data_IF_702598244825
#
_entry.id   IF_702598244825
#
_cell.length_a   1.000
_cell.length_b   1.000
_cell.length_c   1.000
_cell.angle_alpha   90.00
_cell.angle_beta   90.00
_cell.angle_gamma   90.00
#
_symmetry.space_group_name_H-M   'P 1'
#
loop_
_entity.id
_entity.type
_entity.pdbx_description
1 polymer ?
#
# COMPACT_ATOMS: atom_id res chain seq x y z
N UNK A 1 -30.36 13.98 -18.97
CA UNK A 1 -29.87 13.43 -17.65
C UNK A 1 -30.22 12.33 -17.02
N UNK A 2 -31.11 11.84 -17.63
CA UNK A 2 -31.54 10.44 -16.62
C UNK A 2 -30.77 9.40 -17.00
N UNK A 3 -30.45 9.34 -18.31
CA UNK A 3 -29.57 8.17 -19.03
C UNK A 3 -28.12 8.18 -18.43
N UNK A 4 -27.53 9.01 -18.24
CA UNK A 4 -26.38 9.30 -17.18
C UNK A 4 -26.75 8.80 -16.11
N UNK A 5 -27.62 9.09 -15.06
CA UNK A 5 -27.98 8.80 -13.57
C UNK A 5 -27.96 6.95 -13.44
N UNK A 6 -29.12 6.49 -14.45
CA UNK A 6 -29.06 5.18 -14.80
C UNK A 6 -28.58 4.14 -15.73
N UNK A 7 -27.47 4.18 -16.41
CA UNK A 7 -26.65 3.78 -17.28
C UNK A 7 -26.24 2.53 -16.45
N UNK A 8 -25.04 2.96 -15.07
CA UNK A 8 -24.41 2.05 -14.32
C UNK A 8 -24.45 2.10 -12.91
N UNK A 9 -24.35 1.16 -11.79
CA UNK A 9 -24.10 1.51 -10.66
C UNK A 9 -22.95 2.43 -10.37
N UNK A 10 -21.80 2.15 -10.98
CA UNK A 10 -20.68 3.40 -11.35
C UNK A 10 -20.57 4.31 -11.98
N UNK A 11 -20.62 5.42 -11.26
CA UNK A 11 -20.74 6.93 -12.25
C UNK A 11 -19.84 7.16 -13.33
N UNK A 12 -19.66 6.86 -14.66
CA UNK A 12 -18.70 6.88 -15.67
C UNK A 12 -18.31 8.38 -15.63
N UNK A 13 -19.42 9.17 -15.65
CA UNK A 13 -19.45 10.44 -16.55
C UNK A 13 -19.87 11.54 -15.77
N UNK A 14 -18.93 12.11 -14.78
CA UNK A 14 -19.27 13.00 -14.01
C UNK A 14 -18.52 14.36 -14.51
N UNK A 15 -17.40 14.55 -15.16
CA UNK A 15 -16.83 15.54 -16.08
C UNK A 15 -17.64 16.34 -17.37
N UNK A 16 -17.67 17.18 -17.53
CA UNK A 16 -18.41 17.98 -18.75
C UNK A 16 -17.68 17.10 -19.94
N UNK A 17 -15.89 16.53 -19.93
CA UNK A 17 -15.22 15.85 -21.05
C UNK A 17 -15.83 14.24 -21.11
N UNK A 18 -15.91 13.96 -20.08
CA UNK A 18 -16.22 12.49 -19.81
C UNK A 18 -18.22 12.32 -20.16
N UNK A 19 -18.76 12.95 -20.32
CA UNK A 19 -20.53 13.14 -20.69
C UNK A 19 -19.88 13.46 -22.29
N UNK A 20 -19.06 14.36 -22.80
CA UNK A 20 -18.83 14.41 -24.21
C UNK A 20 -18.58 13.24 -25.31
N UNK A 21 -17.39 12.68 -24.21
CA UNK A 21 -17.15 11.08 -24.32
C UNK A 21 -18.53 9.72 -24.57
N UNK A 22 -18.91 10.10 -23.22
CA UNK A 22 -20.23 8.96 -23.20
C UNK A 22 -21.30 9.23 -24.24
N UNK A 23 -21.65 10.26 -24.79
CA UNK A 23 -22.69 10.28 -25.98
C UNK A 23 -21.62 10.30 -27.44
N UNK A 24 -20.72 10.49 -27.76
CA UNK A 24 -19.90 10.72 -29.31
C UNK A 24 -18.94 9.48 -29.10
N UNK A 25 -18.97 8.63 -28.31
CA UNK A 25 -17.15 7.99 -28.38
C UNK A 25 -17.88 6.26 -29.41
N UNK A 26 -18.27 6.27 -28.77
CA UNK A 26 -19.56 5.10 -29.94
C UNK A 26 -19.56 5.43 -31.18
N UNK A 27 -20.26 6.71 -31.39
CA UNK A 27 -20.18 6.96 -33.10
C UNK A 27 -19.15 7.24 -33.95
N UNK A 28 -17.94 7.68 -33.00
CA UNK A 28 -16.86 7.86 -33.62
C UNK A 28 -15.80 6.80 -34.33
N UNK A 29 -16.16 5.91 -33.47
CA UNK A 29 -15.80 4.46 -33.20
C UNK A 29 -15.70 3.71 -34.65
N UNK A 30 -14.57 3.75 -35.39
CA UNK A 30 -15.24 3.07 -36.67
C UNK A 30 -15.19 1.30 -36.81
N UNK A 31 -14.98 0.77 -36.10
CA UNK A 31 -14.68 -0.71 -35.19
C UNK A 31 -14.70 -0.90 -33.82
N UNK A 32 -15.83 -2.25 -33.86
CA UNK A 32 -16.05 -2.49 -32.16
C UNK A 32 -14.61 -2.86 -31.35
N UNK A 33 -13.46 -2.99 -31.89
CA UNK A 33 -12.66 -3.46 -31.09
C UNK A 33 -12.51 -2.49 -30.21
N UNK A 34 -10.58 -2.85 -29.64
CA UNK A 34 -9.96 -1.31 -28.78
C UNK A 34 -9.64 -0.07 -29.76
N UNK A 35 -9.44 1.11 -29.47
CA UNK A 35 -8.71 1.71 -29.94
C UNK A 35 -7.39 1.94 -29.87
N UNK A 36 -6.68 2.37 -31.38
CA UNK A 36 -5.22 2.12 -31.39
C UNK A 36 -5.16 3.76 -30.94
N UNK A 37 -3.75 4.01 -30.49
CA UNK A 37 -3.27 5.22 -29.98
C UNK A 37 -3.65 6.00 -31.33
N UNK A 38 -3.36 6.29 -32.62
CA UNK A 38 -4.22 7.24 -33.51
C UNK A 38 -5.28 7.57 -33.50
N UNK A 39 -6.12 6.29 -33.17
CA UNK A 39 -7.60 6.79 -33.17
C UNK A 39 -7.92 7.27 -32.00
N UNK A 40 -7.41 7.20 -30.80
CA UNK A 40 -7.65 8.07 -29.29
C UNK A 40 -7.28 9.33 -29.88
N UNK A 41 -5.97 9.61 -30.33
CA UNK A 41 -5.72 11.05 -30.22
C UNK A 41 -6.74 11.71 -31.66
N UNK A 42 -7.00 10.96 -32.36
CA UNK A 42 -7.96 11.79 -33.44
C UNK A 42 -9.35 12.60 -32.57
N UNK A 43 -10.02 11.34 -31.68
CA UNK A 43 -11.05 11.49 -31.23
C UNK A 43 -10.65 12.86 -30.08
N UNK A 44 -10.08 12.61 -29.71
CA UNK A 44 -9.32 13.23 -28.59
C UNK A 44 -9.42 15.31 -28.63
N UNK A 45 -8.52 15.19 -30.36
CA UNK A 45 -8.75 16.21 -31.01
C UNK A 45 -10.06 16.61 -31.17
N UNK A 46 -10.77 16.08 -32.26
CA UNK A 46 -12.21 16.60 -32.68
C UNK A 46 -13.29 16.66 -31.15
N UNK A 47 -12.79 15.98 -30.45
CA UNK A 47 -13.49 16.69 -28.66
C UNK A 47 -12.94 17.27 -28.35
N UNK A 48 -12.14 17.84 -28.31
CA UNK A 48 -11.10 18.73 -27.78
C UNK A 48 -11.18 18.11 -26.11
N UNK A 49 -10.24 17.24 -25.96
CA UNK A 49 -10.41 16.45 -24.36
C UNK A 49 -9.12 15.52 -24.54
N UNK A 50 -8.40 14.86 -23.54
CA UNK A 50 -7.00 14.56 -23.47
C UNK A 50 -7.31 12.67 -23.83
N UNK A 51 -6.20 12.51 -24.55
CA UNK A 51 -6.20 11.22 -25.09
C UNK A 51 -6.36 10.18 -24.12
N UNK A 52 -5.89 10.21 -22.76
CA UNK A 52 -5.87 9.32 -21.39
C UNK A 52 -7.68 9.32 -21.20
N UNK A 53 -8.32 10.44 -21.66
CA UNK A 53 -9.52 10.47 -20.71
C UNK A 53 -10.52 9.75 -21.87
N UNK A 54 -9.31 9.44 -23.33
CA UNK A 54 -10.89 8.84 -24.38
C UNK A 54 -10.35 7.46 -24.06
N UNK A 55 -8.96 7.07 -23.56
CA UNK A 55 -9.41 5.52 -23.18
C UNK A 55 -9.42 5.18 -21.80
N UNK A 56 -9.80 5.81 -21.28
CA UNK A 56 -10.35 5.71 -19.54
C UNK A 56 -12.01 5.29 -20.07
N UNK A 57 -12.72 6.42 -20.52
CA UNK A 57 -14.02 6.48 -20.90
C UNK A 57 -13.77 5.25 -22.06
N UNK A 58 -13.49 4.53 -23.02
CA UNK A 58 -13.39 3.64 -23.89
C UNK A 58 -13.71 2.02 -22.79
N UNK A 59 -12.54 2.02 -22.25
CA UNK A 59 -12.38 1.18 -21.09
C UNK A 59 -13.44 0.91 -20.18
N UNK A 60 -14.10 1.78 -19.80
CA UNK A 60 -15.29 1.99 -18.46
C UNK A 60 -16.65 1.78 -19.43
N UNK A 61 -16.51 1.98 -20.86
CA UNK A 61 -17.97 1.70 -21.33
C UNK A 61 -17.81 0.43 -21.81
N UNK A 62 -16.61 -0.19 -22.48
CA UNK A 62 -16.61 -1.49 -22.71
C UNK A 62 -16.98 -2.55 -21.04
N UNK A 63 -16.55 -2.23 -20.42
CA UNK A 63 -16.73 -3.25 -19.17
C UNK A 63 -17.92 -3.13 -18.77
N UNK A 64 -18.29 -4.31 -18.05
CA UNK A 64 -19.28 -4.47 -17.58
C UNK A 64 -19.59 -4.68 -15.53
N UNK A 65 -20.16 -4.54 -15.06
CA UNK A 65 -20.17 -4.54 -14.21
C UNK A 65 -21.27 -6.08 -13.33
N UNK A 66 -19.98 -6.58 -12.91
CA UNK A 66 -19.67 -8.32 -12.64
C UNK A 66 -20.97 -8.06 -11.29
N UNK A 67 -21.70 -9.23 -11.01
CA UNK A 67 -22.29 -9.61 -9.70
C UNK A 67 -21.17 -9.90 -9.52
N UNK A 68 -21.45 -9.88 -7.71
CA UNK A 68 -20.25 -10.25 -6.72
C UNK A 68 -20.41 -11.93 -6.48
N UNK A 69 -21.91 -12.34 -6.57
CA UNK A 69 -22.12 -13.78 -6.49
C UNK A 69 -22.76 -14.58 -7.88
N UNK A 70 -22.61 -15.79 -8.43
CA UNK A 70 -23.29 -16.31 -8.82
C UNK A 70 -24.72 -15.90 -9.42
N UNK A 71 -25.50 -15.67 -10.48
CA UNK A 71 -26.56 -15.54 -11.01
C UNK A 71 -27.42 -16.90 -10.50
N UNK A 72 -28.53 -17.05 -9.99
CA UNK A 72 -29.79 -18.14 -10.01
C UNK A 72 -29.81 -19.28 -11.31
N UNK A 73 -29.86 -18.55 -12.07
CA UNK A 73 -29.98 -19.11 -13.94
C UNK A 73 -28.52 -19.05 -14.43
N UNK A 74 -27.69 -18.63 -13.68
CA UNK A 74 -26.40 -19.32 -14.18
C UNK A 74 -26.11 -21.07 -14.18
N UNK A 75 -25.61 -21.11 -15.68
CA UNK A 75 -25.20 -22.56 -16.00
C UNK A 75 -23.88 -22.97 -15.15
N UNK A 76 -23.58 -24.16 -14.95
CA UNK A 76 -22.23 -24.55 -13.88
C UNK A 76 -20.84 -24.14 -14.21
N UNK A 77 -20.72 -23.88 -15.93
CA UNK A 77 -19.51 -23.26 -16.35
C UNK A 77 -19.62 -22.25 -16.25
N UNK A 78 -20.79 -20.93 -15.92
CA UNK A 78 -20.40 -19.94 -15.99
C UNK A 78 -20.46 -19.29 -14.15
N UNK A 79 -20.70 -20.07 -13.14
CA UNK A 79 -21.47 -19.83 -12.21
C UNK A 79 -20.03 -20.37 -11.11
N UNK A 80 -18.83 -20.74 -11.25
CA UNK A 80 -17.55 -20.89 -10.79
C UNK A 80 -17.02 -19.87 -11.64
N UNK A 81 -17.43 -18.81 -12.01
CA UNK A 81 -16.16 -17.82 -12.36
C UNK A 81 -16.86 -16.62 -11.76
N UNK A 82 -17.65 -16.71 -10.77
CA UNK A 82 -18.08 -15.68 -10.00
C UNK A 82 -16.89 -14.67 -9.04
N UNK A 83 -16.69 -13.80 -9.10
CA UNK A 83 -16.10 -13.38 -7.80
C UNK A 83 -15.97 -13.77 -6.41
N UNK A 84 -17.32 -14.48 -5.93
CA UNK A 84 -16.83 -14.88 -4.58
C UNK A 84 -16.29 -16.40 -4.18
N UNK A 85 -16.35 -16.90 -5.52
CA UNK A 85 -15.33 -18.44 -5.48
C UNK A 85 -13.61 -18.17 -5.83
N UNK A 86 -13.53 -17.03 -6.27
CA UNK A 86 -11.85 -16.79 -6.04
C UNK A 86 -11.10 -15.46 -5.57
N UNK A 87 -11.97 -14.55 -5.59
CA UNK A 87 -11.62 -13.67 -4.15
C UNK A 87 -11.56 -14.11 -2.92
N UNK A 88 -10.58 -13.91 -2.44
CA UNK A 88 -9.88 -14.51 -1.23
C UNK A 88 -9.77 -13.38 -0.04
N UNK A 89 -10.47 -13.24 1.37
CA UNK A 89 -9.59 -12.44 2.37
C UNK A 89 -8.99 -12.47 3.06
N UNK A 90 -7.72 -11.85 3.07
CA UNK A 90 -6.41 -12.41 3.63
C UNK A 90 -6.43 -11.73 4.90
N UNK A 91 -7.07 -10.49 5.03
CA UNK A 91 -7.47 -10.35 6.66
C UNK A 91 -6.92 -11.10 7.68
N UNK A 92 -7.73 -12.31 7.68
CA UNK A 92 -7.84 -13.54 8.73
C UNK A 92 -7.48 -15.07 8.42
N UNK A 93 -6.06 -14.85 8.06
CA UNK A 93 -5.27 -15.94 7.24
C UNK A 93 -4.83 -16.10 9.20
N UNK A 94 -5.35 -17.94 9.03
CA UNK A 94 -4.47 -17.88 10.34
C UNK A 94 -2.90 -17.97 10.78
N UNK A 95 -2.68 -18.64 9.39
CA UNK A 95 -1.31 -18.86 9.10
C UNK A 95 -0.35 -17.14 9.39
N UNK A 96 -1.13 -16.32 8.97
CA UNK A 96 -0.34 -14.46 9.05
C UNK A 96 -0.34 -14.12 9.96
N UNK A 97 -1.67 -14.65 10.98
CA UNK A 97 -1.75 -14.00 12.34
C UNK A 97 -0.60 -14.58 13.32
N UNK A 98 -0.43 -16.06 13.60
CA UNK A 98 0.19 -16.65 14.14
C UNK A 98 1.64 -16.21 13.64
N UNK A 99 1.94 -15.87 12.16
CA UNK A 99 3.45 -15.46 12.00
C UNK A 99 3.72 -14.32 12.37
N UNK A 100 2.67 -12.94 12.61
CA UNK A 100 2.63 -11.96 12.58
C UNK A 100 3.33 -11.79 14.09
N UNK A 101 2.26 -12.53 15.35
CA UNK A 101 2.22 -12.59 16.93
C UNK A 101 3.71 -13.57 16.93
N UNK A 102 3.99 -14.26 16.24
CA UNK A 102 5.53 -15.22 16.49
C UNK A 102 6.23 -14.30 16.16
N UNK A 103 6.18 -13.95 15.47
CA UNK A 103 7.49 -12.43 14.86
C UNK A 103 7.20 -11.48 15.83
N UNK A 104 6.53 -10.74 16.38
CA UNK A 104 6.60 -9.83 17.15
C UNK A 104 7.69 -10.05 18.61
N UNK A 105 7.29 -11.20 18.95
CA UNK A 105 7.88 -12.17 20.24
C UNK A 105 8.90 -12.80 19.99
N UNK A 106 9.39 -13.00 18.96
CA UNK A 106 10.75 -13.23 18.93
C UNK A 106 11.59 -12.01 18.80
N UNK A 107 11.72 -11.21 17.84
CA UNK A 107 11.44 -9.81 17.50
C UNK A 107 11.83 -9.30 19.04
N UNK A 108 11.08 -8.78 20.28
CA UNK A 108 10.93 -8.94 21.16
C UNK A 108 12.09 -9.15 22.25
N UNK A 109 11.82 -11.06 22.61
CA UNK A 109 13.09 -11.36 23.22
C UNK A 109 14.06 -11.24 22.62
N UNK A 110 14.67 -11.26 21.17
CA UNK A 110 15.86 -11.27 20.81
C UNK A 110 16.53 -9.77 20.92
N UNK A 111 15.60 -8.46 21.12
CA UNK A 111 16.05 -7.30 21.71
C UNK A 111 16.10 -7.33 22.94
N UNK A 112 15.72 -7.97 23.46
CA UNK A 112 16.02 -7.95 25.14
C UNK A 112 16.94 -9.08 25.83
N UNK A 113 17.54 -9.93 24.98
CA UNK A 113 18.61 -10.82 25.56
C UNK A 113 19.94 -10.17 24.49
N UNK A 114 19.82 -9.34 23.31
CA UNK A 114 20.77 -8.37 22.78
C UNK A 114 21.03 -7.21 23.96
N UNK A 115 20.19 -6.66 24.63
CA UNK A 115 20.17 -5.62 24.99
C UNK A 115 21.15 -5.91 26.87
N UNK A 116 20.94 -7.11 27.22
CA UNK A 116 21.55 -8.25 27.88
C UNK A 116 22.88 -8.01 28.01
N UNK A 117 23.35 -8.08 26.57
CA UNK A 117 25.00 -8.72 26.15
C UNK A 117 25.41 -7.09 26.37
N UNK A 118 24.92 -5.99 26.40
CA UNK A 118 25.33 -4.56 26.78
C UNK A 118 25.35 -4.54 28.18
N UNK A 119 27.00 -3.61 28.38
CA UNK A 119 27.27 -2.92 29.81
C UNK A 119 26.11 -1.65 29.97
N UNK A 120 26.06 -2.08 31.82
CA UNK A 120 24.53 -0.97 32.13
C UNK A 120 24.82 0.57 31.64
N UNK A 121 26.22 0.63 31.71
CA UNK A 121 25.82 1.83 30.98
C UNK A 121 25.98 2.86 29.56
N UNK A 122 26.26 1.49 28.66
CA UNK A 122 25.54 1.68 27.28
C UNK A 122 24.25 1.36 27.17
N UNK A 123 23.76 0.17 28.13
CA UNK A 123 21.91 -0.20 27.78
C UNK A 123 21.73 1.17 28.51
N UNK A 124 21.68 1.77 29.36
CA UNK A 124 21.07 3.01 30.12
C UNK A 124 21.14 3.91 28.92
N UNK A 125 22.28 4.31 28.07
CA UNK A 125 22.16 5.27 26.83
C UNK A 125 21.72 5.29 25.92
N UNK A 126 21.43 4.05 25.56
CA UNK A 126 20.44 3.66 24.73
C UNK A 126 18.82 3.84 25.20
N UNK A 127 18.62 2.73 26.69
CA UNK A 127 17.16 3.54 26.55
C UNK A 127 16.54 4.49 26.84
N UNK A 128 17.83 5.34 27.40
CA UNK A 128 17.34 6.93 27.58
C UNK A 128 17.10 7.70 26.11
N UNK A 129 17.82 7.09 24.90
CA UNK A 129 17.81 7.70 23.75
C UNK A 129 16.81 7.42 22.48
N UNK A 130 16.38 5.82 23.03
CA UNK A 130 15.54 5.49 21.65
C UNK A 130 14.33 4.66 22.22
N UNK A 131 14.41 3.72 23.32
CA UNK A 131 13.04 3.26 23.77
C UNK A 131 12.33 3.78 25.07
N UNK A 132 12.53 5.37 24.96
CA UNK A 132 11.77 6.08 26.03
C UNK A 132 10.67 7.08 25.15
N UNK A 133 9.77 7.57 25.42
CA UNK A 133 8.90 8.41 25.21
C UNK A 133 9.89 9.66 25.06
N UNK A 134 10.53 10.47 26.19
CA UNK A 134 10.98 11.65 26.22
C UNK A 134 12.26 11.05 26.29
N UNK A 135 13.10 11.47 24.58
CA UNK A 135 14.37 11.46 24.45
C UNK A 135 15.19 12.07 24.87
N UNK A 136 16.08 11.46 25.67
CA UNK A 136 17.51 12.42 26.22
C UNK A 136 18.59 12.86 24.86
N UNK A 137 18.61 14.07 25.40
CA UNK A 137 19.73 14.43 24.56
C UNK A 137 21.17 14.25 24.76
N UNK A 138 22.10 14.12 23.64
CA UNK A 138 23.59 14.03 24.13
C UNK A 138 24.53 14.74 25.16
N UNK A 139 23.74 16.30 24.75
CA UNK A 139 24.47 16.76 26.43
C UNK A 139 24.21 16.51 27.52
N UNK A 140 22.53 15.93 27.35
CA UNK A 140 21.84 15.71 29.07
C UNK A 140 22.76 14.44 29.59
N UNK A 141 22.90 13.30 28.57
CA UNK A 141 23.71 12.38 29.11
C UNK A 141 25.23 12.39 29.25
N UNK A 142 25.40 13.41 28.88
CA UNK A 142 27.19 14.38 28.67
C UNK A 142 27.33 14.50 30.18
N UNK A 143 26.35 15.27 30.32
CA UNK A 143 26.01 16.04 31.64
C UNK A 143 26.08 15.10 33.02
N UNK A 144 25.33 13.75 32.74
CA UNK A 144 24.59 13.22 33.55
C UNK A 144 26.02 12.34 34.62
N UNK A 145 26.96 12.01 33.10
CA UNK A 145 27.58 11.04 33.52
C UNK A 145 28.82 11.58 33.37
N UNK A 146 29.36 13.05 33.62
CA UNK A 146 30.19 13.65 33.33
C UNK A 146 31.20 13.12 32.86
N UNK A 147 30.85 13.30 31.19
CA UNK A 147 31.65 12.94 30.04
C UNK A 147 31.52 13.95 28.89
N UNK A 148 32.14 14.27 27.52
CA UNK A 148 31.68 14.79 26.64
C UNK A 148 30.66 13.83 26.05
N UNK A 149 29.47 14.89 25.00
CA UNK A 149 29.01 14.37 24.26
C UNK A 149 29.18 13.71 23.16
N UNK A 150 30.37 13.59 22.33
CA UNK A 150 31.02 12.81 21.69
C UNK A 150 31.71 11.75 22.14
N UNK A 151 31.89 11.43 23.64
CA UNK A 151 31.78 10.31 24.48
C UNK A 151 30.67 9.42 24.22
N UNK A 152 29.53 9.75 24.83
CA UNK A 152 28.39 9.46 24.81
C UNK A 152 27.64 9.08 23.31
N UNK A 153 28.28 9.57 22.11
CA UNK A 153 27.59 8.99 20.85
C UNK A 153 28.88 8.04 20.38
N UNK A 154 29.70 7.97 20.95
CA UNK A 154 30.75 6.53 20.89
C UNK A 154 30.32 5.60 21.51
N UNK A 155 29.84 5.59 22.90
CA UNK A 155 29.27 4.47 23.83
C UNK A 155 28.10 3.92 22.76
N UNK A 156 27.05 5.05 22.07
CA UNK A 156 25.81 4.47 21.67
C UNK A 156 26.48 4.05 20.45
N UNK A 157 27.13 4.42 19.59
CA UNK A 157 27.35 3.74 17.97
C UNK A 157 28.30 2.52 18.49
N UNK A 158 28.68 2.08 19.13
CA UNK A 158 29.33 0.55 19.92
C UNK A 158 28.18 -0.11 20.41
N UNK A 159 27.06 0.26 20.88
CA UNK A 159 26.10 -0.44 21.85
C UNK A 159 25.00 -1.05 20.75
N UNK A 160 24.79 0.44 19.54
CA UNK A 160 23.84 0.01 18.00
C UNK A 160 24.42 -1.01 17.62
N UNK A 161 25.72 -1.09 17.41
CA UNK A 161 26.90 -1.90 16.42
C UNK A 161 27.04 -3.27 17.46
N UNK A 162 26.60 -3.53 18.31
CA UNK A 162 26.47 -4.93 19.11
C UNK A 162 24.91 -5.21 19.24
N UNK A 163 23.87 -4.31 19.33
CA UNK A 163 22.63 -4.45 19.23
C UNK A 163 22.48 -5.16 17.59
N UNK A 164 22.47 -4.46 16.72
CA UNK A 164 22.91 -5.34 15.58
C UNK A 164 22.90 -6.47 15.07
N UNK A 165 24.30 -6.47 14.90
CA UNK A 165 24.49 -8.27 15.32
C UNK A 165 24.36 -9.44 16.22
N UNK A 166 23.47 -8.88 17.57
CA UNK A 166 22.89 -9.99 18.58
C UNK A 166 21.47 -10.15 17.77
N UNK A 167 20.53 -8.94 17.13
CA UNK A 167 19.20 -9.21 16.80
C UNK A 167 19.39 -10.17 15.38
N UNK A 168 20.39 -9.66 14.44
CA UNK A 168 20.47 -10.55 13.15
C UNK A 168 19.97 -9.42 12.20
N UNK A 169 20.28 -8.91 11.13
CA UNK A 169 20.01 -8.02 10.03
C UNK A 169 18.79 -8.04 9.50
N UNK A 170 17.70 -9.05 9.69
CA UNK A 170 16.54 -9.03 9.19
C UNK A 170 15.37 -8.52 10.48
N UNK A 171 15.78 -8.37 10.90
CA UNK A 171 14.58 -7.55 12.16
C UNK A 171 14.51 -6.19 12.08
N UNK A 172 15.79 -5.55 11.44
CA UNK A 172 15.78 -3.87 11.03
C UNK A 172 15.31 -3.27 9.52
N UNK A 173 13.40 -3.30 10.23
CA UNK A 173 13.08 -2.31 8.74
C UNK A 173 13.96 -1.63 8.08
N UNK A 174 14.88 -1.21 7.32
CA UNK A 174 14.90 -0.99 5.93
C UNK A 174 14.80 0.64 6.14
#
# INVERSE_FOLDING_TARGET
EFILRNWRIVKVATTKAQRKLFFNLRSQKKRLGWLNQDEANAIADDLGVETKTVFEMEGRLNAYDAAFDAGADDDDDTAYQAPAYYLEDNSMDPARVVESDNYEQDANDRLHQALDTLDDRSRAILQQRWLTEEKATLHELAAQYDVSAERIRQLEKSAMKKLKTAIGTDLVPA
#
